data_IF_558952566565
#
_entry.id   IF_558952566565
#
_cell.length_a   1.000
_cell.length_b   1.000
_cell.length_c   1.000
_cell.angle_alpha   90.00
_cell.angle_beta   90.00
_cell.angle_gamma   90.00
#
_symmetry.space_group_name_H-M   'P 1'
#
loop_
_entity.id
_entity.type
_entity.pdbx_description
1 polymer ?
#
# COMPACT_ATOMS: atom_id res chain seq x y z
N UNK A 1 71.56 16.81 -8.77
CA UNK A 1 70.31 17.20 -9.83
C UNK A 1 68.76 17.28 -9.01
N UNK A 2 68.26 18.62 -9.66
CA UNK A 2 67.03 18.82 -8.92
C UNK A 2 66.06 18.09 -8.83
N UNK A 3 65.44 17.64 -7.56
CA UNK A 3 63.70 17.69 -6.89
C UNK A 3 62.97 17.84 -7.05
N UNK A 4 62.16 18.08 -7.83
CA UNK A 4 60.78 18.86 -7.51
C UNK A 4 59.77 18.00 -7.62
N UNK A 5 58.85 18.16 -6.59
CA UNK A 5 57.77 17.63 -5.88
C UNK A 5 56.72 18.72 -6.58
N UNK A 6 55.91 18.09 -6.94
CA UNK A 6 54.10 19.38 -7.20
C UNK A 6 53.52 19.09 -6.38
N UNK A 7 53.54 19.70 -5.74
CA UNK A 7 52.52 20.10 -4.31
C UNK A 7 50.79 20.51 -4.98
N UNK A 8 50.25 19.50 -4.70
CA UNK A 8 48.18 19.93 -5.32
C UNK A 8 47.59 20.43 -3.80
N UNK A 9 47.01 21.77 -4.03
CA UNK A 9 46.52 22.33 -2.77
C UNK A 9 44.83 22.03 -2.06
N UNK A 10 45.27 21.64 -1.00
CA UNK A 10 43.70 21.39 -0.12
C UNK A 10 42.88 22.60 0.14
N UNK A 11 41.96 22.21 -0.66
CA UNK A 11 40.96 23.88 -0.91
C UNK A 11 39.84 23.41 0.80
N UNK A 12 40.40 24.75 1.95
CA UNK A 12 39.55 24.38 3.11
C UNK A 12 38.74 25.71 2.92
N UNK A 13 36.91 24.94 3.33
CA UNK A 13 35.95 26.55 3.40
C UNK A 13 35.25 25.82 4.53
N UNK A 14 35.09 26.93 5.30
CA UNK A 14 34.80 26.79 6.63
C UNK A 14 33.11 26.41 7.15
N UNK A 15 32.98 26.11 8.76
CA UNK A 15 31.34 25.93 8.77
C UNK A 15 30.92 27.66 9.18
N UNK A 16 29.37 27.29 9.06
CA UNK A 16 28.79 28.85 9.46
C UNK A 16 28.17 28.26 10.42
N UNK A 17 28.45 29.49 11.55
CA UNK A 17 28.23 29.41 12.88
C UNK A 17 26.94 30.68 12.76
N UNK A 18 25.72 30.12 13.31
CA UNK A 18 25.15 31.72 13.87
C UNK A 18 24.50 31.11 15.57
N UNK A 19 25.12 31.76 16.50
CA UNK A 19 24.83 32.48 18.03
C UNK A 19 24.10 33.25 17.76
N UNK A 20 22.93 33.55 18.78
CA UNK A 20 22.52 34.85 19.51
C UNK A 20 22.05 34.26 21.04
N UNK A 21 23.08 35.33 21.64
CA UNK A 21 23.27 35.35 23.59
C UNK A 21 21.95 36.43 23.83
N UNK A 22 21.54 36.11 24.93
CA UNK A 22 21.31 36.64 26.20
C UNK A 22 19.39 36.64 26.23
N UNK A 23 18.92 36.23 27.53
CA UNK A 23 19.40 36.30 28.88
C UNK A 23 18.20 36.33 29.73
N UNK A 24 18.90 35.91 31.18
CA UNK A 24 18.41 36.96 31.99
C UNK A 24 16.93 36.15 32.87
N UNK A 25 17.24 35.42 34.12
CA UNK A 25 16.31 35.58 35.43
C UNK A 25 15.50 36.53 35.98
N UNK A 26 14.36 36.77 36.31
CA UNK A 26 13.90 37.19 37.82
C UNK A 26 12.93 36.83 38.48
N UNK A 27 13.31 36.01 39.47
CA UNK A 27 12.22 36.22 40.80
C UNK A 27 11.47 36.78 41.19
N UNK A 28 10.61 37.31 41.40
CA UNK A 28 9.51 37.84 42.66
C UNK A 28 8.01 37.33 43.21
N UNK A 29 8.03 37.86 44.73
CA UNK A 29 7.39 37.09 45.38
C UNK A 29 5.72 37.59 46.12
N UNK A 30 4.99 36.75 46.39
CA UNK A 30 4.10 37.32 47.37
C UNK A 30 2.89 38.25 46.91
N UNK A 31 1.55 38.09 46.69
CA UNK A 31 1.05 38.49 48.49
C UNK A 31 -1.03 38.16 48.04
N UNK A 32 -1.38 37.83 48.99
CA UNK A 32 -2.45 37.20 49.70
C UNK A 32 -3.51 37.66 49.51
N UNK A 33 -5.13 37.95 48.66
CA UNK A 33 -5.86 38.23 49.12
C UNK A 33 -7.06 37.08 49.85
N UNK A 34 -7.83 36.88 50.62
CA UNK A 34 -8.28 36.64 51.86
C UNK A 34 -9.72 37.25 51.24
N UNK A 35 -10.96 36.33 50.88
CA UNK A 35 -12.31 37.04 51.12
C UNK A 35 -12.95 35.77 51.01
N UNK A 36 -13.56 35.11 51.99
CA UNK A 36 -14.36 33.72 51.59
C UNK A 36 -15.96 34.96 51.45
N UNK A 37 -16.54 33.58 50.44
CA UNK A 37 -18.19 33.66 50.17
C UNK A 37 -18.35 31.82 49.27
N UNK A 38 -19.48 31.78 50.53
CA UNK A 38 -20.24 30.33 50.56
C UNK A 38 -20.98 30.57 49.18
N UNK A 39 -21.34 30.03 48.63
CA UNK A 39 -22.46 29.15 47.87
C UNK A 39 -21.86 28.34 46.78
N UNK A 40 -22.51 27.09 46.71
CA UNK A 40 -23.07 25.96 45.30
C UNK A 40 -22.31 25.59 44.39
N UNK A 41 -21.78 24.33 44.67
CA UNK A 41 -22.27 23.03 43.61
C UNK A 41 -21.77 23.77 41.71
N UNK A 42 -20.75 23.53 41.39
CA UNK A 42 -21.32 22.62 40.00
C UNK A 42 -19.82 22.02 39.52
N UNK A 43 -20.13 20.39 38.89
CA UNK A 43 -19.67 19.65 38.93
C UNK A 43 -18.20 20.04 37.77
N UNK A 44 -17.36 20.81 37.55
CA UNK A 44 -16.35 21.21 36.52
C UNK A 44 -16.17 19.45 35.85
N UNK A 45 -16.69 18.97 35.05
CA UNK A 45 -16.60 17.74 34.06
C UNK A 45 -15.41 18.46 33.38
N UNK A 46 -13.84 18.63 33.43
CA UNK A 46 -12.66 18.95 32.32
C UNK A 46 -13.11 17.97 31.27
N UNK A 47 -13.42 18.48 30.11
CA UNK A 47 -13.72 18.51 28.35
C UNK A 47 -12.88 18.27 28.31
N UNK A 48 -11.57 17.31 27.68
CA UNK A 48 -10.88 16.59 27.03
C UNK A 48 -11.32 17.03 25.31
N UNK A 49 -11.71 18.26 25.37
CA UNK A 49 -11.09 18.41 23.99
C UNK A 49 -10.30 17.54 22.82
N UNK A 50 -10.95 16.37 22.88
CA UNK A 50 -10.27 15.14 21.48
C UNK A 50 -10.84 16.77 20.33
N UNK A 51 -9.32 16.69 20.03
CA UNK A 51 -8.86 17.59 18.46
C UNK A 51 -9.15 16.48 17.73
N UNK A 52 -9.90 16.82 17.17
CA UNK A 52 -10.46 15.65 15.78
C UNK A 52 -9.74 16.12 14.50
N UNK A 53 -8.96 15.78 14.20
CA UNK A 53 -8.47 15.69 12.85
C UNK A 53 -8.88 15.49 11.95
N UNK A 54 -9.07 16.96 11.03
CA UNK A 54 -10.00 17.15 9.78
C UNK A 54 -9.74 15.82 8.76
N UNK A 55 -11.38 15.61 8.61
CA UNK A 55 -11.45 14.16 7.42
C UNK A 55 -10.22 13.85 6.78
N UNK A 56 -9.61 12.94 6.73
CA UNK A 56 -8.85 12.75 6.31
C UNK A 56 -9.85 12.76 4.50
N UNK A 57 -9.07 12.66 3.45
CA UNK A 57 -9.33 12.69 2.26
C UNK A 57 -9.66 11.11 2.10
N UNK A 58 -11.11 10.81 1.92
CA UNK A 58 -11.54 9.65 1.66
C UNK A 58 -11.32 9.00 0.28
N UNK A 59 -10.25 7.98 -0.32
CA UNK A 59 -9.80 8.17 -1.63
C UNK A 59 -10.81 6.07 -1.87
N UNK A 60 -10.61 5.36 -1.29
CA UNK A 60 -11.46 4.24 -1.49
C UNK A 60 -12.00 3.78 -0.20
N UNK A 61 -12.96 3.03 0.03
CA UNK A 61 -14.20 2.58 0.65
C UNK A 61 -14.98 1.14 0.05
N UNK A 62 -14.56 -0.03 0.76
CA UNK A 62 -15.52 -1.01 0.55
C UNK A 62 -15.95 -2.02 2.08
N UNK A 63 -17.14 -2.30 1.83
CA UNK A 63 -17.52 -3.44 2.98
C UNK A 63 -17.73 -4.41 2.13
N UNK A 64 -17.06 -5.41 2.74
CA UNK A 64 -17.26 -7.14 2.38
C UNK A 64 -17.42 -8.15 3.42
N UNK A 65 -17.97 -8.76 3.30
CA UNK A 65 -18.58 -10.28 4.06
C UNK A 65 -18.54 -11.83 3.92
N UNK A 66 -17.43 -12.08 4.54
CA UNK A 66 -17.43 -13.54 4.51
C UNK A 66 -17.81 -14.47 5.74
N UNK A 67 -18.68 -14.90 5.49
CA UNK A 67 -19.49 -16.23 7.10
C UNK A 67 -19.91 -14.74 7.76
N UNK A 68 -19.85 -14.63 9.00
CA UNK A 68 -20.12 -14.35 10.37
C UNK A 68 -19.14 -12.77 10.15
N UNK A 69 -18.08 -12.64 9.31
CA UNK A 69 -17.35 -11.12 9.38
C UNK A 69 -17.77 -10.30 8.53
N UNK A 70 -17.67 -8.84 8.95
CA UNK A 70 -17.82 -7.88 8.18
C UNK A 70 -16.15 -6.99 8.24
N UNK A 71 -15.56 -6.94 7.15
CA UNK A 71 -14.59 -6.22 7.05
C UNK A 71 -14.44 -4.78 5.92
N UNK A 72 -14.54 -3.86 6.80
CA UNK A 72 -14.68 -2.63 6.39
C UNK A 72 -13.27 -1.60 6.30
N UNK A 73 -13.05 -1.75 4.53
CA UNK A 73 -11.88 -1.31 3.88
C UNK A 73 -11.78 0.24 3.54
N UNK A 74 -11.10 1.18 4.26
CA UNK A 74 -11.20 2.26 3.79
C UNK A 74 -9.23 2.78 3.32
N UNK A 75 -9.37 3.43 2.43
CA UNK A 75 -8.36 4.50 2.25
C UNK A 75 -8.54 5.35 2.61
N UNK A 76 -6.80 6.73 2.69
CA UNK A 76 -6.55 7.76 2.47
C UNK A 76 -6.06 8.30 2.02
N UNK A 77 -5.99 9.35 1.37
CA UNK A 77 -4.73 9.80 0.65
C UNK A 77 -3.52 10.25 1.88
N UNK A 78 -2.47 9.87 1.29
CA UNK A 78 -0.67 10.01 1.82
C UNK A 78 -0.11 10.66 1.44
N UNK A 79 1.08 11.26 1.75
CA UNK A 79 2.15 11.42 0.79
C UNK A 79 2.91 10.86 -0.20
N UNK A 80 2.98 9.33 0.29
CA UNK A 80 3.61 8.56 -1.09
C UNK A 80 2.67 7.28 -1.20
N UNK A 81 1.46 7.47 -1.35
CA UNK A 81 0.46 6.75 -1.71
C UNK A 81 -1.11 6.44 -0.82
N UNK A 82 -0.99 5.88 -0.09
CA UNK A 82 -2.41 6.02 0.42
C UNK A 82 -2.38 5.49 2.44
N UNK A 83 -2.72 5.40 3.05
CA UNK A 83 -2.99 5.20 3.77
C UNK A 83 -4.28 4.37 4.26
N UNK A 84 -3.86 2.75 3.97
CA UNK A 84 -5.10 1.69 4.28
C UNK A 84 -5.89 1.62 5.80
N UNK A 85 -6.98 1.48 5.85
CA UNK A 85 -7.86 1.08 7.07
C UNK A 85 -7.94 -0.12 6.95
N UNK A 86 -7.84 -1.07 7.85
CA UNK A 86 -9.23 -2.15 7.74
C UNK A 86 -9.89 -2.55 9.33
N UNK A 87 -10.92 -2.52 9.50
CA UNK A 87 -11.83 -2.74 10.23
C UNK A 87 -12.82 -3.93 10.35
N UNK A 88 -12.41 -5.06 11.72
CA UNK A 88 -13.43 -6.39 11.04
C UNK A 88 -13.93 -6.23 12.65
N UNK A 89 -15.61 -6.61 11.77
CA UNK A 89 -16.62 -6.39 13.28
C UNK A 89 -17.32 -8.00 12.83
N UNK A 90 -18.21 -8.35 13.87
CA UNK A 90 -19.22 -9.21 14.09
C UNK A 90 -20.33 -8.80 14.84
N UNK A 91 -21.19 -8.85 13.75
CA UNK A 91 -22.18 -7.48 14.14
C UNK A 91 -21.99 -5.72 14.04
N UNK A 92 -22.27 -5.15 15.75
CA UNK A 92 -21.62 -4.12 15.87
C UNK A 92 -20.30 -4.03 16.70
N UNK A 93 -19.95 -5.51 16.87
CA UNK A 93 -18.91 -5.39 17.70
C UNK A 93 -17.20 -5.54 16.96
N UNK A 94 -16.11 -4.91 17.37
CA UNK A 94 -15.38 -4.92 16.37
C UNK A 94 -14.66 -6.13 17.27
N UNK A 95 -13.70 -6.38 16.77
CA UNK A 95 -13.44 -8.39 17.05
C UNK A 95 -11.75 -8.50 16.88
N UNK A 96 -11.13 -7.05 16.09
CA UNK A 96 -9.49 -7.13 16.97
C UNK A 96 -9.40 -5.35 16.57
N UNK A 97 -7.84 -4.96 17.02
CA UNK A 97 -7.50 -4.05 16.45
C UNK A 97 -7.72 -3.06 15.37
N UNK A 98 -7.98 -2.17 14.42
CA UNK A 98 -8.06 -2.16 13.35
C UNK A 98 -6.21 -2.09 12.60
N UNK A 99 -5.93 -2.76 11.54
CA UNK A 99 -5.12 -2.98 10.62
C UNK A 99 -4.89 -1.30 10.01
N UNK A 100 -3.74 -0.70 10.00
CA UNK A 100 -3.21 0.35 8.88
C UNK A 100 -1.77 0.27 8.64
N UNK A 101 -1.75 0.11 7.40
CA UNK A 101 -0.37 0.53 6.87
C UNK A 101 -0.79 1.55 5.76
N UNK A 102 0.60 2.01 5.22
CA UNK A 102 0.68 2.98 4.33
C UNK A 102 0.95 1.90 2.92
N UNK A 103 0.78 2.47 2.04
CA UNK A 103 0.32 1.12 0.77
C UNK A 103 0.55 2.00 -0.57
N UNK A 104 1.56 1.78 -1.33
CA UNK A 104 2.08 2.20 -2.46
C UNK A 104 1.46 2.20 -3.87
N UNK A 105 0.96 3.46 -4.07
CA UNK A 105 -0.33 3.58 -5.18
C UNK A 105 -1.65 3.70 -4.57
N UNK A 106 -2.43 3.71 -5.54
CA UNK A 106 -3.94 4.44 -5.09
C UNK A 106 -4.85 2.83 -5.16
N UNK A 107 -5.68 2.48 -3.99
CA UNK A 107 -6.44 1.17 -3.86
C UNK A 107 -7.41 1.47 -4.84
N UNK A 108 -7.46 0.12 -5.31
CA UNK A 108 -8.39 0.26 -6.46
C UNK A 108 -9.57 -0.45 -6.39
N UNK A 109 -9.04 -1.92 -5.81
CA UNK A 109 -10.76 -2.48 -5.33
C UNK A 109 -9.91 -3.56 -3.95
N UNK A 110 -11.20 -4.34 -3.28
CA UNK A 110 -10.61 -4.95 -2.35
C UNK A 110 -12.04 -6.28 -2.69
N UNK A 111 -11.15 -7.19 -2.45
CA UNK A 111 -12.21 -8.72 -2.29
C UNK A 111 -11.64 -9.49 -1.50
N UNK A 112 -12.74 -10.54 -0.84
CA UNK A 112 -12.51 -11.23 -0.05
C UNK A 112 -12.01 -13.17 -1.22
N UNK A 113 -11.53 -13.91 -0.47
CA UNK A 113 -11.26 -14.98 -0.90
C UNK A 113 -11.20 -16.02 -0.04
N UNK A 114 -10.94 -17.54 -0.82
CA UNK A 114 -10.05 -18.36 0.23
C UNK A 114 -9.63 -19.25 -0.77
N UNK A 115 -8.52 -18.86 -1.61
CA UNK A 115 -7.53 -19.22 -2.69
C UNK A 115 -6.60 -20.84 -1.89
N UNK A 116 -6.79 -21.41 -0.69
CA UNK A 116 -6.38 -22.30 -0.64
C UNK A 116 -7.32 -23.34 0.42
N UNK A 117 -8.51 -22.89 0.30
CA UNK A 117 -9.50 -23.89 0.37
C UNK A 117 -9.62 -24.29 2.20
N UNK A 118 -8.89 -23.59 2.43
CA UNK A 118 -8.52 -23.75 4.57
C UNK A 118 -10.06 -23.37 5.19
N UNK A 119 -10.97 -22.50 4.70
CA UNK A 119 -12.24 -22.03 5.10
C UNK A 119 -11.50 -20.66 6.44
N UNK A 120 -10.74 -20.37 6.33
CA UNK A 120 -10.37 -18.77 6.64
C UNK A 120 -10.75 -17.81 6.00
N UNK A 121 -11.11 -16.73 5.71
CA UNK A 121 -11.09 -15.27 5.01
C UNK A 121 -9.94 -14.75 4.13
N UNK A 122 -9.85 -14.94 3.52
CA UNK A 122 -8.75 -13.99 2.92
C UNK A 122 -9.29 -12.64 2.41
N UNK A 123 -8.28 -11.84 2.75
CA UNK A 123 -8.43 -10.48 1.98
C UNK A 123 -7.45 -9.73 0.91
N UNK A 124 -7.93 -9.21 -0.06
CA UNK A 124 -6.97 -9.19 -1.15
C UNK A 124 -7.10 -7.73 -1.44
N UNK A 125 -6.23 -6.70 -1.47
CA UNK A 125 -6.49 -5.36 -1.21
C UNK A 125 -5.77 -4.56 -2.76
N UNK A 126 -6.51 -4.69 -3.74
CA UNK A 126 -5.22 -3.68 -4.90
C UNK A 126 -5.20 -2.45 -4.92
N UNK A 127 -3.91 -2.47 -5.77
CA UNK A 127 -3.56 -1.04 -5.78
C UNK A 127 -3.24 -0.62 -7.65
N UNK A 128 -2.73 0.60 -7.91
CA UNK A 128 -2.21 0.87 -8.81
C UNK A 128 -1.46 2.25 -8.63
N UNK A 129 0.08 1.61 -9.05
CA UNK A 129 0.88 3.04 -9.50
C UNK A 129 0.70 4.59 -9.93
N UNK A 130 0.93 5.64 -9.28
CA UNK A 130 0.87 6.88 -9.73
C UNK A 130 1.72 7.02 -10.87
N UNK A 131 3.02 6.19 -11.50
CA UNK A 131 3.58 6.40 -12.65
C UNK A 131 2.97 6.18 -13.61
N UNK A 132 3.87 6.61 -14.99
CA UNK A 132 2.96 5.95 -16.62
C UNK A 132 3.23 5.03 -16.34
N UNK A 133 3.86 3.59 -15.77
CA UNK A 133 3.42 2.06 -16.11
C UNK A 133 2.37 2.04 -15.10
N UNK A 134 1.82 2.04 -14.06
CA UNK A 134 0.71 1.83 -13.07
C UNK A 134 0.65 0.77 -12.71
N UNK A 135 1.88 -0.19 -12.22
CA UNK A 135 2.23 -1.19 -11.86
C UNK A 135 1.09 -1.55 -10.75
N UNK A 136 1.17 -2.67 -10.85
CA UNK A 136 -0.01 -3.16 -9.65
C UNK A 136 0.44 -3.64 -8.64
N UNK A 137 0.33 -3.66 -7.26
CA UNK A 137 0.21 -4.39 -6.12
C UNK A 137 -1.06 -5.05 -5.56
N UNK A 138 -0.28 -6.25 -4.69
CA UNK A 138 -1.51 -6.50 -3.93
C UNK A 138 -1.24 -6.75 -2.29
N UNK A 139 -1.70 -6.05 -1.55
CA UNK A 139 -1.59 -6.33 -0.11
C UNK A 139 -2.74 -7.67 0.13
N UNK A 140 -2.41 -8.46 0.38
CA UNK A 140 -2.60 -10.01 0.51
C UNK A 140 -2.92 -10.30 2.94
N UNK A 141 -4.07 -10.98 2.94
CA UNK A 141 -4.27 -11.32 4.54
C UNK A 141 -4.63 -12.08 4.39
N UNK A 142 -4.35 -13.59 5.49
CA UNK A 142 -5.59 -14.44 5.84
C UNK A 142 -6.19 -14.13 7.37
N UNK A 143 -7.17 -14.09 7.39
CA UNK A 143 -8.17 -13.41 8.90
C UNK A 143 -8.10 -15.23 9.39
N UNK A 144 -7.08 -14.99 10.33
CA UNK A 144 -7.49 -16.41 11.20
C UNK A 144 -7.59 -16.33 13.14
N UNK A 145 -8.23 -16.98 13.78
CA UNK A 145 -7.82 -16.82 15.34
C UNK A 145 -8.06 -14.85 15.49
N UNK A 146 -8.76 -14.29 14.87
CA UNK A 146 -9.40 -12.98 15.16
C UNK A 146 -7.90 -11.58 14.61
N UNK A 147 -7.00 -12.64 13.91
CA UNK A 147 -5.63 -11.69 13.89
C UNK A 147 -6.32 -11.23 12.03
N UNK A 148 -5.12 -10.82 11.79
CA UNK A 148 -4.30 -10.39 10.05
C UNK A 148 -2.85 -11.30 10.00
N UNK A 149 -2.73 -12.53 9.35
CA UNK A 149 -1.86 -13.17 8.92
C UNK A 149 -1.50 -12.43 7.54
N UNK A 150 -0.30 -11.89 6.67
CA UNK A 150 0.02 -11.21 5.57
C UNK A 150 0.56 -12.81 5.12
N UNK A 151 -0.27 -12.30 3.87
CA UNK A 151 0.06 -13.60 2.48
C UNK A 151 1.58 -12.96 2.11
N UNK A 152 2.67 -13.64 1.63
CA UNK A 152 3.42 -13.33 0.64
C UNK A 152 3.58 -13.64 -0.65
N UNK A 153 2.97 -12.42 -1.06
CA UNK A 153 2.77 -12.18 -2.76
C UNK A 153 4.08 -11.78 -3.43
N UNK A 154 4.49 -12.25 -4.57
CA UNK A 154 5.67 -12.25 -5.45
C UNK A 154 5.63 -10.68 -5.74
N UNK A 155 6.96 -9.57 -5.08
CA UNK A 155 6.72 -8.29 -5.21
C UNK A 155 7.61 -8.10 -6.85
N UNK A 156 7.67 -9.36 -7.52
CA UNK A 156 8.26 -9.03 -8.89
C UNK A 156 7.93 -10.41 -9.36
N UNK A 157 7.84 -9.76 -10.79
CA UNK A 157 7.95 -11.04 -12.20
C UNK A 157 9.29 -12.03 -12.18
N UNK A 158 9.66 -13.15 -12.52
CA UNK A 158 10.69 -13.68 -12.53
C UNK A 158 10.94 -13.56 -14.27
N UNK A 159 12.08 -13.79 -14.36
CA UNK A 159 12.29 -12.85 -15.79
C UNK A 159 11.62 -13.72 -16.79
N UNK A 160 11.60 -15.22 -16.77
CA UNK A 160 10.57 -15.76 -17.79
C UNK A 160 9.19 -15.09 -17.70
N UNK A 161 8.93 -14.57 -17.02
CA UNK A 161 7.31 -13.98 -16.94
C UNK A 161 7.43 -12.16 -17.25
N UNK A 162 8.65 -11.57 -16.89
CA UNK A 162 8.74 -10.14 -17.04
C UNK A 162 9.15 -9.76 -18.61
N UNK A 163 9.05 -10.71 -19.49
CA UNK A 163 9.31 -10.26 -20.93
C UNK A 163 8.44 -9.48 -21.92
N UNK A 164 8.63 -8.28 -21.96
CA UNK A 164 7.71 -7.52 -22.54
C UNK A 164 6.75 -6.52 -21.54
N UNK A 165 7.23 -6.69 -20.20
CA UNK A 165 6.40 -6.23 -18.92
C UNK A 165 6.82 -4.55 -18.93
N UNK A 166 5.30 -3.60 -18.93
CA UNK A 166 5.63 -2.53 -18.58
C UNK A 166 4.72 -1.93 -17.42
N UNK A 167 3.84 -2.75 -16.78
CA UNK A 167 2.90 -2.68 -15.49
C UNK A 167 1.51 -2.31 -15.85
N UNK A 168 1.14 -1.95 -15.90
CA UNK A 168 -0.49 -2.00 -16.09
C UNK A 168 -1.20 -3.07 -15.63
N UNK A 169 -1.14 -3.51 -14.54
CA UNK A 169 -1.98 -4.66 -13.89
C UNK A 169 -2.64 -4.34 -13.57
N UNK A 170 -3.26 -5.32 -13.63
CA UNK A 170 -5.17 -5.70 -12.93
C UNK A 170 -4.64 -7.25 -12.79
N UNK A 171 -5.45 -7.00 -11.20
CA UNK A 171 -5.83 -7.90 -10.29
C UNK A 171 -7.48 -8.37 -10.09
N UNK A 172 -7.11 -9.67 -10.23
CA UNK A 172 -9.26 -9.91 -9.70
C UNK A 172 -8.77 -11.45 -9.06
N UNK A 173 -9.61 -11.88 -7.96
CA UNK A 173 -9.58 -13.24 -7.98
C UNK A 173 -10.86 -13.88 -8.57
N UNK A 174 -10.60 -14.95 -9.54
CA UNK A 174 -11.33 -15.93 -10.15
C UNK A 174 -11.26 -17.13 -9.47
N UNK A 175 -11.90 -17.67 -9.06
CA UNK A 175 -12.20 -19.15 -8.02
C UNK A 175 -11.21 -19.19 -7.22
N UNK A 176 -10.60 -19.92 -7.39
CA UNK A 176 -9.44 -20.13 -5.97
C UNK A 176 -7.90 -19.61 -6.42
N UNK A 177 -8.02 -18.71 -7.71
CA UNK A 177 -6.67 -18.21 -8.21
C UNK A 177 -6.85 -16.26 -7.88
N UNK A 178 -6.06 -16.57 -7.63
CA UNK A 178 -5.69 -14.47 -7.42
C UNK A 178 -5.19 -14.44 -9.25
N UNK A 179 -5.34 -14.03 -10.36
CA UNK A 179 -5.38 -13.33 -11.53
C UNK A 179 -4.67 -12.16 -11.95
N UNK A 180 -3.26 -12.04 -12.46
CA UNK A 180 -2.67 -10.81 -12.53
C UNK A 180 -2.60 -10.67 -14.56
N UNK A 181 -3.17 -9.87 -14.71
CA UNK A 181 -3.66 -9.43 -16.05
C UNK A 181 -2.56 -8.09 -16.27
N UNK A 182 -1.90 -8.04 -17.83
CA UNK A 182 -1.08 -6.62 -17.89
C UNK A 182 -0.70 -7.27 -19.64
N UNK A 183 -0.69 -6.18 -20.53
CA UNK A 183 -0.19 -5.63 -21.88
C UNK A 183 0.75 -6.31 -21.87
N UNK A 184 1.27 -6.65 -23.06
CA UNK A 184 2.97 -7.16 -23.58
C UNK A 184 3.20 -6.08 -24.16
N UNK A 185 4.36 -5.26 -24.38
CA UNK A 185 5.12 -4.83 -25.20
C UNK A 185 6.47 -5.13 -25.78
N UNK A 186 6.32 -4.47 -27.36
CA UNK A 186 7.47 -5.24 -27.98
C UNK A 186 9.07 -4.52 -27.46
N UNK A 187 10.09 -4.91 -28.06
CA UNK A 187 10.95 -4.37 -28.09
C UNK A 187 11.11 -2.80 -28.25
N UNK A 188 11.87 -1.45 -27.64
CA UNK A 188 11.88 -0.10 -27.68
C UNK A 188 12.59 0.05 -28.73
N UNK A 189 11.56 0.91 -29.33
CA UNK A 189 12.68 1.87 -31.25
C UNK A 189 13.82 2.17 -30.56
N UNK A 190 14.42 2.93 -31.78
CA UNK A 190 15.26 3.44 -31.16
C UNK A 190 15.61 4.44 -30.50
N UNK A 191 14.12 4.94 -30.14
CA UNK A 191 14.06 6.70 -29.31
C UNK A 191 13.62 5.83 -27.90
N UNK A 192 13.79 4.51 -27.34
CA UNK A 192 13.86 4.04 -26.33
C UNK A 192 11.94 4.21 -25.77
N UNK A 193 10.98 3.97 -26.79
CA UNK A 193 9.69 3.72 -26.70
C UNK A 193 9.24 2.40 -26.94
N UNK A 194 8.48 1.51 -26.35
CA UNK A 194 7.76 0.81 -26.53
C UNK A 194 6.80 0.51 -27.09
N UNK A 195 6.06 0.04 -28.19
CA UNK A 195 4.70 0.04 -28.33
C UNK A 195 4.34 -1.41 -27.56
N UNK A 196 2.50 -1.12 -26.88
CA UNK A 196 2.02 -2.49 -26.88
C UNK A 196 1.92 -3.22 -28.11
N UNK A 197 1.96 -4.58 -27.91
CA UNK A 197 1.63 -5.32 -29.10
C UNK A 197 -0.30 -5.81 -28.90
N UNK A 198 -0.43 -5.69 -28.58
CA UNK A 198 -2.13 -6.13 -28.36
C UNK A 198 -2.05 -7.16 -27.92
N UNK A 199 -1.37 -8.17 -27.42
CA UNK A 199 -1.17 -9.22 -26.48
C UNK A 199 -1.86 -8.55 -25.44
N UNK A 200 -2.34 -10.00 -24.47
CA UNK A 200 -2.65 -9.61 -22.79
C UNK A 200 -1.73 -10.83 -22.05
N UNK A 201 -0.86 -10.52 -21.35
CA UNK A 201 -0.61 -11.76 -20.48
C UNK A 201 -1.42 -12.06 -19.09
N UNK A 202 -1.56 -13.48 -19.22
CA UNK A 202 -2.26 -13.50 -17.65
C UNK A 202 -1.39 -14.51 -16.77
N UNK A 203 -1.64 -14.40 -15.43
CA UNK A 203 -0.42 -15.05 -14.48
C UNK A 203 -1.59 -15.38 -13.33
N UNK A 204 -1.74 -16.76 -13.41
CA UNK A 204 -2.97 -17.57 -12.12
C UNK A 204 -1.75 -17.65 -10.86
N UNK A 205 -2.44 -16.82 -9.72
CA UNK A 205 -1.64 -17.35 -8.74
C UNK A 205 -2.42 -18.20 -7.53
N UNK A 206 -1.69 -19.56 -6.83
CA UNK A 206 -1.65 -20.31 -6.29
C UNK A 206 -1.30 -20.01 -4.80
N UNK A 207 -2.61 -20.14 -3.84
CA UNK A 207 -1.80 -19.89 -2.40
C UNK A 207 -1.44 -20.99 -1.61
N UNK A 208 -0.45 -21.49 -1.70
CA UNK A 208 0.37 -22.78 -0.77
C UNK A 208 -0.60 -22.60 0.91
N UNK A 209 0.62 -23.87 1.71
CA UNK A 209 -0.11 -23.89 2.82
C UNK A 209 0.98 -23.11 4.02
N UNK A 210 2.16 -22.32 3.16
CA UNK A 210 2.87 -21.60 3.84
C UNK A 210 2.48 -20.11 3.46
N UNK A 211 1.36 -19.79 3.05
CA UNK A 211 0.85 -18.55 2.55
C UNK A 211 1.54 -18.38 2.02
N UNK A 212 1.99 -18.46 1.22
CA UNK A 212 2.84 -17.79 -0.36
C UNK A 212 1.68 -17.77 -1.35
N UNK A 213 1.69 -16.49 -2.17
CA UNK A 213 0.98 -16.81 -4.08
C UNK A 213 2.02 -17.25 -4.70
N UNK A 214 2.16 -18.62 -5.05
CA UNK A 214 2.91 -19.26 -6.16
C UNK A 214 2.28 -18.93 -7.34
N UNK A 215 2.74 -18.83 -8.52
CA UNK A 215 2.56 -18.87 -10.29
C UNK A 215 2.83 -19.86 -10.77
N UNK A 216 1.19 -19.99 -11.19
CA UNK A 216 1.87 -21.36 -12.13
C UNK A 216 2.41 -21.34 -13.07
N UNK A 217 2.92 -22.67 -13.61
CA UNK A 217 3.61 -22.38 -14.52
C UNK A 217 2.85 -21.86 -16.00
N UNK A 218 2.98 -20.91 -16.34
CA UNK A 218 2.61 -21.03 -18.17
C UNK A 218 2.23 -22.10 -18.65
N UNK A 219 1.45 -22.53 -19.22
CA UNK A 219 1.32 -23.05 -20.03
C UNK A 219 2.18 -22.43 -21.17
N UNK A 220 3.21 -23.18 -21.89
CA UNK A 220 4.27 -22.70 -23.20
C UNK A 220 2.83 -22.14 -24.14
N UNK A 221 2.95 -20.73 -24.99
CA UNK A 221 2.42 -20.43 -25.76
C UNK A 221 2.52 -20.57 -27.09
N UNK A 222 0.83 -21.74 -26.86
CA UNK A 222 1.05 -21.93 -28.44
C UNK A 222 -0.55 -22.37 -28.54
N UNK A 223 -1.25 -20.82 -29.37
CA UNK A 223 -2.12 -20.79 -29.31
C UNK A 223 -2.00 -19.46 -30.63
N UNK A 224 -1.98 -20.58 -31.82
CA UNK A 224 -2.02 -19.81 -33.53
C UNK A 224 -3.58 -19.69 -33.54
N UNK A 225 -4.06 -18.15 -33.30
CA UNK A 225 -5.14 -17.95 -34.16
C UNK A 225 -5.93 -18.72 -35.32
N UNK A 226 -6.76 -20.02 -35.44
CA UNK A 226 -7.40 -20.56 -36.09
C UNK A 226 -7.72 -19.76 -36.91
N UNK A 227 -7.42 -19.46 -38.29
CA UNK A 227 -7.37 -19.24 -39.46
C UNK A 227 -8.58 -19.90 -39.83
N UNK A 228 -10.04 -19.97 -39.87
CA UNK A 228 -11.06 -20.56 -40.63
C UNK A 228 -10.96 -20.01 -41.79
N UNK A 229 -10.41 -20.54 -42.71
CA UNK A 229 -11.00 -20.66 -44.30
C UNK A 229 -12.56 -20.93 -44.41
N UNK A 230 -12.89 -20.00 -44.92
CA UNK A 230 -14.68 -20.31 -45.55
C UNK A 230 -14.55 -21.42 -46.40
N UNK A 231 -15.23 -22.17 -46.06
CA UNK A 231 -15.62 -23.38 -47.47
C UNK A 231 -15.98 -22.75 -49.06
N UNK A 232 -15.13 -23.30 -49.93
CA UNK A 232 -15.58 -22.83 -51.41
C UNK A 232 -16.27 -23.43 -51.33
N UNK A 233 -17.87 -22.40 -52.19
CA UNK A 233 -18.69 -22.72 -52.25
C UNK A 233 -18.67 -23.29 -54.51
#
# INVERSE_FOLDING_TARGET
MRTSFLTIPLTSMKPSASAWWLGAAALFLMASCDSARNATEDTSTASTTVETAPPADVAFTRDLTQGEYRFQIQSTTADNGQQLTIKTRRGDALVTDPVRLNVKGNVTDAVMGDLNGNGNPELYVFTSGTGSGSYGGVEAYEFKDKSFVPLKAPQNLSSDMATGYMGQDKYEVRGNKLVRTFPVFGAADANGTASPTGETRTIEYSLNSDNMLMPGTMPATGSTPSTTTPPKQ
#
